data_IF_302608033094
#
_entry.id   IF_302608033094
#
_cell.length_a   1.000
_cell.length_b   1.000
_cell.length_c   1.000
_cell.angle_alpha   90.00
_cell.angle_beta   90.00
_cell.angle_gamma   90.00
#
_symmetry.space_group_name_H-M   'P 1'
#
loop_
_entity.id
_entity.type
_entity.pdbx_description
1 polymer ?
#
# COMPACT_ATOMS: atom_id res chain seq x y z
N UNK A 1 -0.69 13.38 8.98
CA UNK A 1 -0.53 12.03 8.60
C UNK A 1 -0.95 10.76 9.71
N UNK A 2 -1.49 9.83 9.26
CA UNK A 2 -1.80 9.07 10.64
C UNK A 2 -1.01 7.92 10.46
N UNK A 3 -1.56 6.69 11.04
CA UNK A 3 -0.75 5.38 11.71
C UNK A 3 -0.76 4.63 10.43
N UNK A 4 -2.17 4.38 9.58
CA UNK A 4 -2.04 3.71 8.23
C UNK A 4 -0.87 4.33 7.04
N UNK A 5 -1.38 6.05 7.17
CA UNK A 5 0.23 6.60 6.62
C UNK A 5 1.68 5.75 6.37
N UNK A 6 1.62 6.11 7.75
CA UNK A 6 3.33 5.62 8.05
C UNK A 6 3.71 3.95 7.58
N UNK A 7 2.25 3.20 8.39
CA UNK A 7 2.73 1.77 7.42
C UNK A 7 2.81 1.13 6.09
N UNK A 8 1.97 1.93 5.31
CA UNK A 8 1.70 2.07 3.79
C UNK A 8 2.91 2.81 3.70
N UNK A 9 3.70 3.43 3.96
CA UNK A 9 4.83 4.28 3.22
C UNK A 9 6.43 3.09 3.43
N UNK A 10 5.76 2.49 4.84
CA UNK A 10 7.07 1.97 5.25
C UNK A 10 7.09 0.32 4.58
N UNK A 11 5.76 0.00 4.21
CA UNK A 11 6.00 -0.86 3.41
C UNK A 11 6.09 -0.88 1.67
N UNK A 12 5.71 0.04 1.35
CA UNK A 12 6.13 0.80 -0.33
C UNK A 12 7.53 1.39 -0.25
N UNK A 13 8.66 1.32 0.69
CA UNK A 13 10.01 1.52 1.15
C UNK A 13 10.68 0.38 1.10
N UNK A 14 9.98 -0.93 1.43
CA UNK A 14 10.70 -1.81 1.79
C UNK A 14 10.61 -2.59 0.27
N UNK A 15 9.51 -2.41 -0.44
CA UNK A 15 9.44 -3.11 -2.00
C UNK A 15 10.13 -2.51 -2.61
N UNK A 16 10.18 -1.60 -2.37
CA UNK A 16 11.35 -0.89 -3.29
C UNK A 16 12.95 -1.08 -3.50
N UNK A 17 13.09 -1.35 -1.52
CA UNK A 17 14.74 -1.08 -1.63
C UNK A 17 14.54 -2.79 -1.36
N UNK A 18 13.79 -3.66 -1.28
CA UNK A 18 14.40 -5.00 -0.94
C UNK A 18 13.62 -5.80 -1.77
N UNK A 19 13.12 -5.34 -2.39
CA UNK A 19 11.60 -6.16 -3.69
C UNK A 19 12.19 -6.63 -4.68
N UNK A 20 12.26 -7.90 -5.36
CA UNK A 20 12.80 -8.48 -6.90
C UNK A 20 12.00 -7.87 -7.90
N UNK A 21 12.38 -7.70 -8.94
CA UNK A 21 12.06 -7.36 -10.30
C UNK A 21 11.28 -8.73 -10.59
N UNK A 22 10.01 -8.21 -11.23
CA UNK A 22 9.33 -9.23 -11.72
C UNK A 22 8.50 -8.39 -12.82
N UNK A 23 8.71 -9.05 -14.12
CA UNK A 23 8.52 -8.71 -15.36
C UNK A 23 6.78 -9.13 -15.72
N UNK A 24 5.73 -8.77 -15.89
CA UNK A 24 4.62 -9.21 -16.54
C UNK A 24 4.64 -9.84 -17.38
N UNK A 25 4.42 -11.24 -17.63
CA UNK A 25 5.10 -11.70 -19.37
C UNK A 25 3.22 -11.31 -20.21
N UNK A 26 2.27 -10.48 -19.73
CA UNK A 26 1.33 -10.04 -20.36
C UNK A 26 1.25 -9.03 -21.18
N UNK A 27 1.29 -8.28 -20.25
CA UNK A 27 1.75 -6.74 -20.18
C UNK A 27 3.31 -6.14 -20.58
N UNK A 28 4.35 -6.85 -20.54
CA UNK A 28 5.71 -6.60 -20.49
C UNK A 28 5.75 -5.14 -19.38
N UNK A 29 5.32 -5.36 -18.58
CA UNK A 29 5.34 -3.84 -17.69
C UNK A 29 6.62 -4.68 -16.43
N UNK A 30 7.17 -4.08 -15.77
CA UNK A 30 8.29 -4.39 -14.56
C UNK A 30 7.66 -3.60 -13.21
N UNK A 31 7.74 -4.61 -12.47
CA UNK A 31 7.36 -3.78 -10.69
C UNK A 31 8.49 -4.59 -10.44
N UNK A 32 8.31 -4.08 -9.01
CA UNK A 32 9.18 -4.25 -7.97
C UNK A 32 7.83 -5.26 -6.96
N UNK A 33 8.91 -6.11 -6.02
CA UNK A 33 7.18 -7.18 -5.56
C UNK A 33 8.47 -7.91 -4.01
N UNK A 34 7.92 -7.62 -3.17
CA UNK A 34 8.15 -8.41 -2.09
C UNK A 34 6.87 -9.81 -1.52
N UNK A 35 7.03 -10.89 -1.66
CA UNK A 35 5.77 -12.18 -0.77
C UNK A 35 5.35 -11.69 0.27
N UNK A 36 4.54 -12.12 0.88
CA UNK A 36 4.35 -12.31 1.71
C UNK A 36 3.92 -10.95 2.99
N UNK A 37 3.37 -9.71 2.53
CA UNK A 37 3.84 -8.64 3.56
C UNK A 37 1.91 -8.94 4.21
N UNK A 38 2.19 -8.32 5.43
CA UNK A 38 1.19 -8.00 6.75
C UNK A 38 0.84 -7.25 7.18
N UNK A 39 -0.26 -6.36 7.14
CA UNK A 39 -0.26 -5.39 8.42
C UNK A 39 -1.36 -5.33 9.32
N UNK A 40 -1.57 -4.89 10.36
CA UNK A 40 -2.22 -5.25 11.14
C UNK A 40 -3.31 -3.65 11.51
N UNK A 41 -4.20 -3.11 11.85
CA UNK A 41 -4.93 -1.87 11.74
C UNK A 41 -6.12 -2.14 12.79
N UNK A 42 -5.74 -1.10 13.73
CA UNK A 42 -6.99 -1.47 15.12
C UNK A 42 -7.74 -0.31 14.42
N UNK A 43 -9.10 -0.18 14.21
CA UNK A 43 -9.88 0.84 13.55
C UNK A 43 -10.74 1.51 14.57
N UNK A 44 -10.62 1.18 16.03
CA UNK A 44 -11.30 1.63 17.30
C UNK A 44 -10.12 2.48 17.38
N UNK A 45 -8.87 2.24 17.72
CA UNK A 45 -7.87 3.03 18.37
C UNK A 45 -7.10 3.87 17.07
N UNK A 46 -7.20 3.51 15.97
CA UNK A 46 -6.18 4.56 15.15
C UNK A 46 -7.13 4.69 13.90
N UNK A 47 -8.48 4.86 13.87
CA UNK A 47 -9.71 4.98 13.29
C UNK A 47 -9.56 4.35 12.06
N UNK A 48 -10.09 5.10 10.69
CA UNK A 48 -10.41 4.38 9.58
C UNK A 48 -9.01 4.53 8.57
N UNK A 49 -8.81 3.68 8.49
CA UNK A 49 -7.68 3.24 7.17
C UNK A 49 -8.01 3.69 5.83
N UNK A 50 -8.19 5.63 5.93
CA UNK A 50 -8.18 6.28 5.09
C UNK A 50 -6.79 6.84 4.62
N UNK A 51 -5.87 6.76 3.77
CA UNK A 51 -4.59 7.27 3.08
C UNK A 51 -4.19 8.56 2.78
N UNK A 52 -3.98 9.03 3.88
CA UNK A 52 -4.22 10.73 3.49
C UNK A 52 -2.74 11.75 2.80
N UNK A 53 -1.96 10.51 2.29
CA UNK A 53 -1.03 11.12 1.72
C UNK A 53 -1.11 11.66 0.39
N UNK A 54 -1.74 10.91 0.01
CA UNK A 54 -3.11 11.70 -1.43
C UNK A 54 -4.29 11.61 -1.44
N UNK A 55 -4.68 12.31 -2.01
CA UNK A 55 -6.79 12.19 -2.35
C UNK A 55 -6.93 11.04 -3.25
N UNK A 56 -8.22 10.21 -2.19
CA UNK A 56 -8.95 9.18 -2.51
C UNK A 56 -9.85 9.39 -3.11
N UNK A 57 -10.29 9.47 -4.47
CA UNK A 57 -12.32 9.55 -4.54
C UNK A 57 -12.80 8.33 -3.88
N UNK A 58 -13.21 8.34 -2.99
CA UNK A 58 -14.07 7.52 -1.95
C UNK A 58 -15.47 7.56 -2.56
N UNK A 59 -16.19 8.31 -3.58
CA UNK A 59 -17.12 7.58 -4.17
C UNK A 59 -17.20 6.82 -5.42
N UNK A 60 -15.98 6.41 -5.38
CA UNK A 60 -15.78 5.36 -6.74
C UNK A 60 -16.41 3.99 -5.73
N UNK A 61 -16.04 4.11 -4.29
CA UNK A 61 -15.46 3.05 -3.49
C UNK A 61 -17.10 3.19 -2.78
N UNK A 62 -17.63 3.50 -2.74
CA UNK A 62 -19.16 3.80 -1.83
C UNK A 62 -20.21 3.80 -2.68
N UNK A 63 -21.02 2.63 -3.21
CA UNK A 63 -22.60 2.76 -3.76
C UNK A 63 -23.76 3.08 -3.07
#
# INVERSE_FOLDING_TARGET
MNVFDSTYQGILRRIMDEGEVDANRRTGHEVRAIPGMHFSHDIEKEGFPLLTLRKIPVKMFVA
#
